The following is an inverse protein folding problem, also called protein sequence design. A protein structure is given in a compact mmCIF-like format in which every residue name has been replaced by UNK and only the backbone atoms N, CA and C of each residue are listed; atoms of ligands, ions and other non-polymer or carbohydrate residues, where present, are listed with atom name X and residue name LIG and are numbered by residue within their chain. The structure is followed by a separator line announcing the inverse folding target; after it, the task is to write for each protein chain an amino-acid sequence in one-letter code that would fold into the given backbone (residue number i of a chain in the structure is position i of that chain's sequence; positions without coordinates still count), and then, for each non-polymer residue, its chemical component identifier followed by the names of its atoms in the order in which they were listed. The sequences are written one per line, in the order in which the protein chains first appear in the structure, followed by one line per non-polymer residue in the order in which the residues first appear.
data_IF_313760828841
#
_entry.id   IF_313760828841
#
_cell.length_a   1.000
_cell.length_b   1.000
_cell.length_c   1.000
_cell.angle_alpha   90.00
_cell.angle_beta   90.00
_cell.angle_gamma   90.00
#
_symmetry.space_group_name_H-M   'P 1'
#
loop_
_entity.id
_entity.type
_entity.pdbx_description
1 polymer ?
#
# COMPACT_ATOMS: atom_id res chain seq x y z
N UNK A 1 13.04 -5.01 -11.87
CA UNK A 1 13.63 -5.51 -11.32
C UNK A 1 13.03 -4.92 -9.84
N UNK A 2 12.67 -5.61 -9.18
CA UNK A 2 12.10 -4.93 -7.63
C UNK A 2 13.58 -4.27 -7.16
N UNK A 3 13.11 -3.29 -6.59
CA UNK A 3 14.37 -2.80 -5.78
C UNK A 3 14.93 -3.56 -4.90
N UNK A 4 15.82 -4.09 -4.53
CA UNK A 4 16.47 -5.07 -3.41
C UNK A 4 17.00 -4.00 -2.50
N UNK A 5 16.14 -3.78 -1.13
CA UNK A 5 16.78 -3.09 -0.12
C UNK A 5 16.28 -4.20 1.23
N UNK A 6 17.25 -4.31 1.97
CA UNK A 6 17.54 -4.93 3.14
C UNK A 6 15.73 -4.91 3.85
N UNK A 7 15.02 -5.52 4.27
CA UNK A 7 13.82 -5.45 4.69
C UNK A 7 13.77 -5.80 6.19
N UNK A 8 15.13 -6.34 6.94
CA UNK A 8 15.25 -6.52 8.01
C UNK A 8 15.71 -4.82 8.81
N UNK A 9 15.44 -3.84 8.08
CA UNK A 9 15.69 -2.50 8.20
C UNK A 9 14.69 -1.77 8.13
N UNK A 10 14.43 -1.06 9.30
CA UNK A 10 13.47 0.11 9.75
C UNK A 10 13.63 0.94 8.51
N UNK A 11 12.64 2.08 8.03
CA UNK A 11 12.76 2.76 7.00
C UNK A 11 13.76 4.02 7.91
N UNK A 12 14.16 4.01 9.00
CA UNK A 12 14.90 5.26 9.26
C UNK A 12 16.50 4.95 8.68
N UNK A 13 16.57 3.67 9.14
CA UNK A 13 17.59 2.57 8.45
C UNK A 13 17.88 3.03 7.06
N UNK A 14 17.09 2.97 6.23
CA UNK A 14 17.47 2.67 5.03
C UNK A 14 17.37 4.27 4.39
N UNK A 15 16.76 4.92 4.92
CA UNK A 15 16.73 6.70 4.52
C UNK A 15 18.01 7.13 5.34
N UNK A 16 18.65 6.54 6.12
CA UNK A 16 19.73 6.85 7.30
C UNK A 16 19.74 8.67 7.37
N UNK A 17 18.79 8.91 7.47
CA UNK A 17 18.13 10.30 7.88
C UNK A 17 17.28 10.31 9.40
N UNK A 18 17.19 11.34 10.39
CA UNK A 18 16.72 11.33 11.93
C UNK A 18 15.54 12.60 11.33
N UNK A 19 14.42 11.87 11.41
CA UNK A 19 12.88 12.40 11.14
C UNK A 19 13.09 13.19 12.55
N UNK A 20 13.04 14.58 12.88
CA UNK A 20 12.60 15.07 13.73
C UNK A 20 11.15 14.75 14.54
N UNK A 21 10.60 14.41 15.35
CA UNK A 21 9.07 14.43 15.22
C UNK A 21 8.67 15.01 16.19
N UNK A 22 7.31 15.80 16.34
CA UNK A 22 7.03 16.42 16.73
C UNK A 22 7.00 16.38 18.49
N UNK A 23 7.78 17.26 19.82
CA UNK A 23 7.61 16.40 20.58
C UNK A 23 6.45 16.80 21.35
N UNK A 24 5.83 17.59 21.68
CA UNK A 24 4.38 18.50 21.74
C UNK A 24 3.29 17.26 21.10
N UNK A 25 2.74 16.82 22.44
CA UNK A 25 0.98 16.40 21.88
C UNK A 25 0.90 15.46 20.57
N UNK A 26 1.64 14.68 20.15
CA UNK A 26 1.90 13.74 18.93
C UNK A 26 0.02 12.79 19.33
N UNK A 27 -0.64 13.33 18.38
CA UNK A 27 -2.04 12.12 18.12
C UNK A 27 -1.71 10.84 17.78
N UNK A 28 -2.44 9.37 17.91
CA UNK A 28 -2.09 8.82 18.10
C UNK A 28 -1.62 7.86 16.39
N UNK A 29 -1.90 8.86 15.52
CA UNK A 29 -1.51 8.63 14.15
C UNK A 29 0.28 8.80 14.19
N UNK A 30 0.00 9.84 14.62
CA UNK A 30 1.19 10.33 14.79
C UNK A 30 2.74 9.30 15.55
N UNK A 31 1.61 9.24 16.67
CA UNK A 31 2.63 7.97 17.29
C UNK A 31 2.99 6.61 17.07
N UNK A 32 1.93 6.45 15.90
CA UNK A 32 1.88 4.88 15.00
C UNK A 32 2.88 5.14 13.91
N UNK A 33 2.33 5.94 13.18
CA UNK A 33 3.62 6.24 11.76
C UNK A 33 5.04 6.29 12.44
N UNK A 34 5.24 7.06 13.72
CA UNK A 34 6.48 7.14 14.31
C UNK A 34 7.53 6.12 14.69
N UNK A 35 6.43 4.86 15.61
CA UNK A 35 6.63 3.59 15.96
C UNK A 35 7.31 2.88 14.35
N UNK A 36 6.04 2.69 13.86
CA UNK A 36 6.59 2.07 12.48
C UNK A 36 7.76 3.00 11.82
N UNK A 37 8.13 3.66 11.39
CA UNK A 37 9.27 4.29 10.85
C UNK A 37 10.73 3.77 11.33
N UNK A 38 10.29 4.15 12.88
CA UNK A 38 12.10 3.52 13.41
C UNK A 38 11.94 2.69 13.55
N UNK A 39 11.14 1.57 14.52
CA UNK A 39 11.53 0.59 15.20
C UNK A 39 10.79 -0.72 14.47
N UNK A 40 10.02 -0.16 13.75
CA UNK A 40 9.69 -2.02 12.75
C UNK A 40 10.68 -2.08 11.38
N UNK A 41 11.14 -3.45 11.39
CA UNK A 41 11.70 -3.92 10.39
C UNK A 41 10.27 -3.66 9.39
N UNK A 42 10.86 -3.37 7.47
CA UNK A 42 9.87 -3.89 6.84
C UNK A 42 9.26 -5.50 6.33
N UNK A 43 10.42 -6.50 7.12
CA UNK A 43 9.84 -7.99 6.77
C UNK A 43 8.30 -8.32 7.65
N UNK A 44 8.64 -6.83 9.01
CA UNK A 44 7.53 -6.93 10.03
C UNK A 44 6.16 -6.74 9.56
N UNK A 45 6.28 -5.71 8.31
CA UNK A 45 5.14 -5.07 8.65
C UNK A 45 3.51 -5.82 7.89
N UNK A 46 2.81 -5.47 8.63
CA UNK A 46 1.53 -6.02 8.28
C UNK A 46 0.31 -5.58 6.85
N UNK A 47 -0.24 -5.77 6.62
CA UNK A 47 -0.89 -5.05 5.55
C UNK A 47 -1.98 -3.46 6.31
N UNK A 48 -1.96 -3.94 7.32
CA UNK A 48 -2.77 -2.98 8.14
C UNK A 48 -1.20 -1.32 8.05
N UNK A 49 -0.23 -1.46 8.44
CA UNK A 49 0.96 -0.71 8.86
C UNK A 49 1.66 -0.52 7.19
N UNK A 50 1.22 -1.22 6.22
CA UNK A 50 1.33 -0.78 5.12
C UNK A 50 0.37 0.40 4.88
N UNK A 51 -1.20 -0.03 4.82
CA UNK A 51 -2.15 0.65 4.55
C UNK A 51 -2.12 2.14 4.90
N UNK A 52 -1.68 2.34 6.52
CA UNK A 52 -1.42 3.66 7.11
C UNK A 52 -0.32 4.38 6.91
N UNK A 53 0.97 3.74 6.57
CA UNK A 53 1.81 4.62 6.21
C UNK A 53 1.79 4.93 4.47
N UNK A 54 1.77 4.06 3.82
CA UNK A 54 1.04 4.68 2.21
C UNK A 54 0.09 5.64 2.24
N UNK A 55 -1.57 6.06 3.10
CA UNK A 55 -1.97 6.80 3.42
C UNK A 55 -1.22 8.53 3.23
N UNK A 56 -0.77 8.20 4.58
CA UNK A 56 0.29 9.26 5.24
C UNK A 56 1.48 9.40 4.19
N UNK A 57 1.53 8.69 2.91
CA UNK A 57 2.70 8.82 2.12
C UNK A 57 4.34 8.60 2.57
N UNK A 58 4.19 7.62 3.38
CA UNK A 58 5.93 7.58 4.14
C UNK A 58 6.35 6.71 2.96
N UNK A 59 7.75 7.07 2.83
CA UNK A 59 8.51 6.62 1.97
C UNK A 59 7.93 5.41 0.97
N UNK A 60 7.16 6.02 0.26
CA UNK A 60 6.12 5.30 -0.92
C UNK A 60 7.65 3.81 -2.18
N UNK A 61 9.12 4.55 -2.02
CA UNK A 61 10.17 4.03 -2.69
C UNK A 61 9.92 2.46 -1.94
N UNK A 62 9.80 2.35 -1.00
CA UNK A 62 10.05 1.32 0.01
C UNK A 62 8.73 0.42 0.04
N UNK A 63 7.54 0.78 0.43
CA UNK A 63 6.12 0.17 0.75
C UNK A 63 5.34 -0.03 -0.21
N UNK A 64 5.36 0.70 -1.59
CA UNK A 64 5.06 0.51 -2.69
C UNK A 64 5.25 -1.10 -3.25
N UNK A 65 6.56 -1.58 -3.17
CA UNK A 65 6.93 -2.97 -3.41
C UNK A 65 6.56 -3.98 -2.77
N UNK A 66 6.19 -3.42 -1.49
CA UNK A 66 5.68 -4.75 -0.33
C UNK A 66 4.30 -5.03 -0.24
N UNK A 67 3.45 -3.29 -0.67
CA UNK A 67 1.73 -3.41 -0.79
C UNK A 67 1.62 -4.16 -1.80
N UNK A 68 2.14 -3.79 -3.18
CA UNK A 68 2.12 -5.02 -4.24
C UNK A 68 2.70 -6.64 -3.99
N UNK A 69 3.13 -6.68 -3.32
CA UNK A 69 3.45 -8.71 -3.46
C UNK A 69 2.20 -8.96 -2.58
N UNK A 70 1.14 -8.09 -1.63
CA UNK A 70 0.23 -8.32 -1.13
C UNK A 70 -0.95 -8.66 -1.99
N UNK A 71 -1.32 -7.13 -2.56
CA UNK A 71 -2.21 -7.27 -3.60
C UNK A 71 -2.19 -7.82 -4.86
N UNK A 72 -1.06 -8.40 -4.93
CA UNK A 72 -1.15 -9.13 -6.23
C UNK A 72 -1.95 -10.54 -6.27
N UNK A 73 -1.22 -11.13 -4.74
CA UNK A 73 -2.01 -12.51 -4.20
C UNK A 73 -3.44 -12.02 -3.78
N UNK A 74 -3.78 -11.14 -2.90
CA UNK A 74 -5.03 -10.86 -2.66
C UNK A 74 -5.40 -9.56 -3.11
N UNK A 75 -6.30 -8.97 -3.98
CA UNK A 75 -6.48 -7.43 -3.56
C UNK A 75 -7.70 -6.83 -3.11
N UNK A 76 -8.35 -7.93 -2.79
CA UNK A 76 -9.08 -7.44 -1.08
C UNK A 76 -8.60 -7.79 0.08
N UNK A 77 -7.03 -7.84 0.57
CA UNK A 77 -6.97 -7.96 1.41
C UNK A 77 -6.94 -6.13 2.05
N UNK A 78 -7.75 -6.64 3.39
CA UNK A 78 -7.89 -5.55 4.70
C UNK A 78 -6.88 -5.21 5.30
N UNK A 79 -6.44 -4.01 5.09
CA UNK A 79 -5.82 -2.96 6.02
C UNK A 79 -6.35 -2.94 7.26
N UNK A 80 -7.27 -1.84 7.44
CA UNK A 80 -7.64 -0.95 8.35
C UNK A 80 -9.35 -0.84 8.27
N UNK A 81 -9.52 -0.59 7.47
CA UNK A 81 -11.05 -0.37 7.83
C UNK A 81 -12.14 -1.26 6.24
N UNK A 82 -11.46 -1.61 5.47
CA UNK A 82 -12.42 -2.26 4.87
C UNK A 82 -11.20 -3.15 3.62
N UNK A 83 -12.05 -4.08 2.96
CA UNK A 83 -11.20 -4.71 1.80
C UNK A 83 -11.14 -4.30 0.97
N UNK A 84 -10.23 -4.33 0.75
CA UNK A 84 -9.00 -3.59 -0.70
C UNK A 84 -8.69 -2.21 -0.27
N UNK A 85 -8.80 -2.07 0.80
CA UNK A 85 -8.58 -0.35 1.29
C UNK A 85 -6.71 0.13 0.92
N UNK A 86 -6.12 -1.04 0.82
CA UNK A 86 -4.59 -1.02 0.88
C UNK A 86 -4.20 -0.88 -0.45
N UNK A 87 -5.42 -1.90 -1.58
CA UNK A 87 -5.15 -0.87 -3.08
C UNK A 87 -5.72 -0.08 -3.03
N UNK A 88 -6.40 0.87 -2.58
CA UNK A 88 -7.31 2.08 -2.76
C UNK A 88 -6.01 2.93 -1.89
N UNK A 89 -5.35 2.68 -1.10
CA UNK A 89 -3.98 3.35 -0.66
C UNK A 89 -2.73 3.76 -1.21
N UNK A 90 -2.78 2.85 -2.37
CA UNK A 90 -1.83 2.95 -3.40
C UNK A 90 -2.71 3.52 -4.67
N UNK A 91 -3.98 3.30 -4.88
CA UNK A 91 -4.43 4.38 -6.14
C UNK A 91 -4.04 5.73 -5.90
N UNK A 92 -4.38 6.40 -4.77
CA UNK A 92 -4.66 7.69 -4.60
C UNK A 92 -2.82 8.14 -4.18
N UNK A 93 -1.65 7.47 -4.27
CA UNK A 93 -0.62 7.93 -3.99
C UNK A 93 0.23 8.88 -5.23
N UNK A 94 0.22 10.25 -5.20
CA UNK A 94 0.97 11.20 -6.13
C UNK A 94 1.30 10.71 -7.39
N UNK A 95 1.32 11.52 -8.46
CA UNK A 95 1.46 10.44 -9.86
C UNK A 95 2.81 10.93 -9.95
N UNK A 96 3.98 11.84 -8.82
CA UNK A 96 5.47 11.70 -8.82
C UNK A 96 5.96 10.36 -8.26
N UNK A 97 5.13 9.46 -7.22
CA UNK A 97 5.62 8.60 -6.91
C UNK A 97 5.47 7.13 -8.35
N UNK A 98 4.96 7.28 -8.83
CA UNK A 98 4.59 6.66 -10.18
C UNK A 98 5.28 7.05 -11.29
N UNK A 99 6.05 8.12 -11.36
CA UNK A 99 7.24 8.40 -12.66
C UNK A 99 8.52 8.24 -11.64
N UNK A 100 8.64 7.99 -10.61
CA UNK A 100 9.89 7.25 -10.02
C UNK A 100 9.85 5.86 -9.98
N UNK A 101 8.68 5.05 -10.14
CA UNK A 101 8.65 3.31 -9.98
C UNK A 101 7.63 2.84 -11.09
N UNK A 102 8.24 3.21 -12.35
CA UNK A 102 7.37 2.64 -13.42
C UNK A 102 6.90 1.44 -13.51
N UNK A 103 8.44 0.26 -13.00
CA UNK A 103 7.54 -1.19 -13.23
C UNK A 103 6.44 -1.34 -11.67
N UNK A 104 7.03 -0.41 -10.60
CA UNK A 104 5.79 -1.02 -9.70
C UNK A 104 4.37 -0.39 -10.17
N UNK A 105 4.14 0.97 -10.97
CA UNK A 105 3.05 0.92 -11.87
C UNK A 105 2.33 0.14 -12.95
N UNK A 106 3.18 -0.41 -13.53
CA UNK A 106 2.89 -1.70 -14.43
C UNK A 106 2.05 -2.95 -13.76
N UNK A 107 2.61 -2.99 -12.25
CA UNK A 107 2.61 -4.04 -11.42
C UNK A 107 1.43 -4.00 -11.24
N UNK A 108 0.69 -2.56 -10.26
CA UNK A 108 -0.27 -1.90 -10.25
C UNK A 108 -1.60 -1.82 -11.36
N UNK A 109 -1.03 -1.20 -12.24
CA UNK A 109 -1.84 -1.49 -13.91
C UNK A 109 -2.62 -2.96 -14.10
N UNK A 110 -1.71 -4.15 -13.58
CA UNK A 110 -2.19 -5.31 -13.92
C UNK A 110 -3.26 -5.77 -13.10
N UNK A 111 -3.12 -5.29 -11.80
CA UNK A 111 -4.59 -6.08 -10.28
C UNK A 111 -5.03 -5.12 -11.11
N UNK A 112 -5.52 -3.88 -10.99
CA UNK A 112 -6.59 -2.98 -11.87
C UNK A 112 -6.98 -3.68 -12.83
N UNK A 113 -6.21 -3.96 -14.12
CA UNK A 113 -7.17 -4.49 -15.19
C UNK A 113 -7.30 -5.77 -14.44
N UNK A 114 -7.18 -6.74 -14.01
CA UNK A 114 -7.82 -7.87 -13.26
C UNK A 114 -8.85 -7.96 -12.99
N UNK A 115 -9.12 -7.23 -12.19
CA UNK A 115 -10.18 -6.74 -10.84
C UNK A 115 -11.27 -5.59 -12.22
N UNK A 116 -11.09 -5.43 -13.49
CA UNK A 116 -11.76 -4.55 -14.12
C UNK A 116 -12.54 -5.73 -15.30
N UNK A 117 -11.46 -6.75 -15.35
CA UNK A 117 -12.03 -7.61 -16.42
C UNK A 117 -12.57 -8.65 -15.65
N UNK A 118 -12.44 -9.08 -14.43
CA UNK A 118 -13.48 -9.37 -13.42
C UNK A 118 -15.15 -9.13 -13.27
N UNK A 119 -14.58 -7.62 -12.97
CA UNK A 119 -16.06 -6.86 -13.11
C UNK A 119 -17.18 -7.11 -14.59
N UNK A 120 -16.63 -6.89 -15.27
CA UNK A 120 -17.29 -6.92 -16.30
C UNK A 120 -17.72 -8.40 -16.26
N UNK A 121 -16.77 -9.81 -16.25
CA UNK A 121 -17.48 -10.95 -16.41
C UNK A 121 -18.68 -11.01 -15.24
N UNK A 122 -18.41 -10.27 -14.11
CA UNK A 122 -19.04 -10.79 -12.77
C UNK A 122 -20.69 -9.65 -13.59
N UNK A 123 -20.23 -8.74 -14.15
CA UNK A 123 -22.02 -8.01 -14.51
C UNK A 123 -22.58 -8.71 -15.26
N UNK A 124 -22.03 -8.92 -16.72
CA UNK A 124 -22.40 -10.16 -17.68
C UNK A 124 -23.25 -11.36 -17.04
N UNK A 125 -22.70 -12.22 -16.16
CA UNK A 125 -23.46 -13.27 -15.43
C UNK A 125 -24.63 -12.70 -13.69
N UNK A 126 -24.44 -11.49 -13.99
CA UNK A 126 -25.54 -10.87 -12.37
C UNK A 126 -26.69 -10.70 -13.28
N UNK A 127 -26.68 -10.32 -14.90
CA UNK A 127 -27.71 -10.18 -15.55
C UNK A 127 -28.65 -11.32 -15.75
N UNK A 128 -28.23 -12.18 -15.45
CA UNK A 128 -28.72 -13.90 -15.70
C UNK A 128 -28.80 -14.38 -14.13
N UNK A 129 -28.47 -14.02 -13.16
CA UNK A 129 -29.27 -14.35 -11.88
C UNK A 129 -30.28 -12.95 -11.25
N UNK A 130 -30.40 -12.15 -12.19
CA UNK A 130 -32.32 -11.54 -11.92
C UNK A 130 -32.01 -10.96 -10.22
N UNK A 131 -31.04 -10.23 -9.73
CA UNK A 131 -31.12 -9.41 -8.84
C UNK A 131 -31.09 -7.98 -9.25
N UNK A 132 -32.60 -8.02 -9.15
CA UNK A 132 -33.02 -6.58 -8.90
C UNK A 132 -32.02 -5.24 -9.40
N UNK A 133 -32.93 -4.55 -9.97
CA UNK A 133 -32.61 -3.06 -10.80
C UNK A 133 -32.79 -2.00 -9.56
#
# INVERSE_FOLDING_TARGET
MTPSFNRRFTLQQLEKTKWEIPTTYPTSLVQKCTELYRNRPLEAYTASDLQIMLTQQFSPQYLVPLALELIESNPMIEGRYYPGDLLFALLRLPASVWEQQKNDRYRLQAVVDTIRSFYQEFEKMNHDFGVID
#
